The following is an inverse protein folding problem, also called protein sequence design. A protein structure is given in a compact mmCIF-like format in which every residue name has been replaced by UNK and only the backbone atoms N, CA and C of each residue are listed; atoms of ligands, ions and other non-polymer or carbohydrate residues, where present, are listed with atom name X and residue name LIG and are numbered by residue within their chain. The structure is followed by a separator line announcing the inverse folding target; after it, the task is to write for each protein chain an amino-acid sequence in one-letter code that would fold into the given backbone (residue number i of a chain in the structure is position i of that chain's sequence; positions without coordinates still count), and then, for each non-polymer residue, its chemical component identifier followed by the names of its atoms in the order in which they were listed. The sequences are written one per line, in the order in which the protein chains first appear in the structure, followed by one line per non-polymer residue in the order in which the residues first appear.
data_IF_197650080125
#
_entry.id   IF_197650080125
#
_cell.length_a   1.000
_cell.length_b   1.000
_cell.length_c   1.000
_cell.angle_alpha   90.00
_cell.angle_beta   90.00
_cell.angle_gamma   90.00
#
_symmetry.space_group_name_H-M   'P 1'
#
loop_
_entity.id
_entity.type
_entity.pdbx_description
1 polymer ?
#
# COMPACT_ATOMS: atom_id res chain seq x y z
N UNK A 1 21.17 -3.13 -27.60
CA UNK A 1 20.63 -2.33 -26.48
C UNK A 1 19.30 -1.37 -26.85
N UNK A 2 18.82 -1.25 -28.23
CA UNK A 2 17.79 -0.98 -28.46
C UNK A 2 16.27 -1.52 -28.41
N UNK A 3 16.47 -2.97 -27.58
CA UNK A 3 14.95 -3.78 -27.73
C UNK A 3 14.75 -3.83 -26.45
N UNK A 4 15.83 -3.27 -25.23
CA UNK A 4 15.63 -4.18 -24.00
C UNK A 4 14.56 -2.93 -23.17
N UNK A 5 14.23 -1.91 -23.81
CA UNK A 5 13.05 -0.82 -23.42
C UNK A 5 11.60 -1.52 -24.06
N UNK A 6 11.74 -1.68 -25.18
CA UNK A 6 10.72 -2.28 -25.65
C UNK A 6 9.78 -3.64 -24.90
N UNK A 7 11.14 -4.75 -24.83
CA UNK A 7 10.60 -5.33 -23.76
C UNK A 7 10.09 -4.98 -22.27
N UNK A 8 10.34 -3.99 -21.91
CA UNK A 8 10.20 -4.03 -20.55
C UNK A 8 8.40 -3.41 -20.32
N UNK A 9 8.64 -2.56 -21.79
CA UNK A 9 6.86 -2.17 -22.03
C UNK A 9 6.12 -3.20 -22.30
N UNK A 10 6.42 -4.20 -23.05
CA UNK A 10 5.55 -5.24 -23.10
C UNK A 10 5.62 -5.58 -21.53
N UNK A 11 6.23 -6.11 -21.17
CA UNK A 11 5.91 -6.72 -19.79
C UNK A 11 4.91 -5.78 -19.25
N UNK A 12 5.28 -4.73 -19.17
CA UNK A 12 4.30 -3.55 -18.34
C UNK A 12 2.58 -3.93 -18.81
N UNK A 13 2.20 -4.10 -20.28
CA UNK A 13 1.35 -4.36 -19.98
C UNK A 13 0.61 -5.35 -20.65
N UNK A 14 1.59 -6.35 -20.59
CA UNK A 14 1.23 -7.88 -20.16
C UNK A 14 -0.04 -8.12 -18.44
N UNK A 15 1.39 -7.25 -17.42
CA UNK A 15 0.86 -7.18 -15.87
C UNK A 15 -0.49 -6.48 -15.83
N UNK A 16 -0.55 -5.21 -16.57
CA UNK A 16 -1.96 -4.47 -16.82
C UNK A 16 -3.06 -4.94 -17.16
N UNK A 17 -2.88 -6.53 -18.09
CA UNK A 17 -4.18 -6.91 -18.29
C UNK A 17 -4.82 -8.03 -16.99
N UNK A 18 -4.39 -8.11 -16.29
CA UNK A 18 -4.36 -9.66 -15.54
C UNK A 18 -5.38 -9.08 -14.57
N UNK A 19 -6.42 -8.29 -14.18
CA UNK A 19 -7.48 -7.68 -12.90
C UNK A 19 -8.67 -8.24 -12.97
N UNK A 20 -8.83 -8.90 -13.91
CA UNK A 20 -10.19 -8.66 -14.91
C UNK A 20 -11.19 -10.00 -13.88
N UNK A 21 -10.40 -10.52 -13.59
CA UNK A 21 -11.22 -12.21 -12.74
C UNK A 21 -12.05 -12.11 -11.80
N UNK A 22 -12.31 -10.86 -10.64
CA UNK A 22 -13.00 -10.85 -9.33
C UNK A 22 -14.18 -11.59 -9.36
N UNK A 23 -14.45 -12.27 -8.38
CA UNK A 23 -15.59 -12.78 -8.47
C UNK A 23 -16.99 -11.88 -8.45
N UNK A 24 -18.04 -11.67 -9.05
CA UNK A 24 -19.07 -10.77 -8.52
C UNK A 24 -19.30 -10.86 -6.57
N UNK A 25 -19.32 -9.85 -6.36
CA UNK A 25 -19.43 -10.05 -5.15
C UNK A 25 -21.05 -10.31 -4.70
N UNK A 26 -21.49 -11.28 -3.75
CA UNK A 26 -22.65 -11.72 -3.82
C UNK A 26 -23.29 -10.70 -2.17
N UNK A 27 -23.67 -9.72 -2.68
CA UNK A 27 -24.16 -8.73 -1.68
C UNK A 27 -25.42 -9.33 -0.66
N UNK A 28 -25.81 -10.62 -0.40
CA UNK A 28 -26.65 -11.68 -0.11
C UNK A 28 -26.84 -11.53 1.73
N UNK A 29 -26.04 -11.09 2.81
CA UNK A 29 -25.50 -10.68 3.79
C UNK A 29 -25.12 -9.12 4.45
N UNK A 30 -25.71 -8.30 3.70
CA UNK A 30 -25.02 -7.02 4.41
C UNK A 30 -26.03 -6.66 5.46
N UNK A 31 -25.06 -6.44 6.49
CA UNK A 31 -25.51 -6.44 7.78
C UNK A 31 -25.57 -4.70 8.15
N UNK A 32 -26.73 -3.99 8.70
CA UNK A 32 -26.80 -2.72 8.57
C UNK A 32 -26.87 -2.85 10.30
N UNK A 33 -25.99 -1.23 10.15
CA UNK A 33 -25.59 -0.69 11.94
C UNK A 33 -27.39 0.23 12.03
N UNK A 34 -27.35 0.11 13.38
CA UNK A 34 -28.32 0.89 13.64
C UNK A 34 -28.85 2.42 13.39
N UNK A 35 -27.55 3.11 13.20
CA UNK A 35 -27.84 4.47 11.94
C UNK A 35 -28.34 3.88 10.51
N UNK A 36 -28.63 3.14 10.34
CA UNK A 36 -29.09 2.53 8.82
C UNK A 36 -28.34 2.70 7.93
N UNK A 37 -26.51 2.66 7.87
CA UNK A 37 -25.20 2.38 7.51
C UNK A 37 -25.43 0.56 7.24
N UNK A 38 -24.60 0.61 5.94
CA UNK A 38 -24.09 -0.77 6.07
C UNK A 38 -22.75 -0.78 6.64
N UNK A 39 -22.68 -1.88 7.18
CA UNK A 39 -21.76 -2.29 8.03
C UNK A 39 -20.47 -2.29 7.05
N UNK A 40 -20.29 -2.93 5.81
CA UNK A 40 -19.70 -3.51 4.96
C UNK A 40 -18.84 -1.86 4.46
N UNK A 41 -19.91 -1.02 4.00
CA UNK A 41 -19.59 0.68 3.74
C UNK A 41 -18.81 0.94 5.02
N UNK A 42 -19.61 0.94 6.59
CA UNK A 42 -18.46 1.66 7.19
C UNK A 42 -17.07 1.54 7.47
N UNK A 43 -16.89 -0.23 7.43
CA UNK A 43 -15.47 -1.03 7.22
C UNK A 43 -14.69 -0.61 6.16
N UNK A 44 -15.10 -0.26 4.72
CA UNK A 44 -14.51 0.17 3.71
C UNK A 44 -14.28 1.81 4.06
N UNK A 45 -15.03 2.04 4.41
CA UNK A 45 -14.78 3.88 4.69
C UNK A 45 -13.32 4.07 5.80
N UNK A 46 -13.46 3.60 6.99
CA UNK A 46 -12.59 3.61 7.42
C UNK A 46 -10.99 2.61 7.14
N UNK A 47 -11.14 1.90 6.91
CA UNK A 47 -10.10 0.91 5.67
C UNK A 47 -9.12 2.27 5.00
N UNK A 48 -10.56 2.95 4.19
CA UNK A 48 -9.54 4.13 3.15
C UNK A 48 -9.29 4.88 4.09
N UNK A 49 -9.98 5.61 4.87
CA UNK A 49 -9.22 6.98 5.83
C UNK A 49 -7.62 6.29 6.56
N UNK A 50 -7.76 4.72 7.22
CA UNK A 50 -6.39 4.68 7.68
C UNK A 50 -5.55 4.10 6.44
N UNK A 51 -6.18 4.11 5.74
CA UNK A 51 -4.73 3.43 4.42
C UNK A 51 -4.33 5.00 4.05
N UNK A 52 -5.10 5.71 3.69
CA UNK A 52 -4.84 7.39 3.29
C UNK A 52 -3.53 7.51 4.74
N UNK A 53 -3.98 7.96 5.76
CA UNK A 53 -2.86 8.13 6.85
C UNK A 53 -1.86 7.08 6.65
N UNK A 54 -1.74 5.77 6.74
CA UNK A 54 -0.45 5.46 6.64
C UNK A 54 -0.22 5.76 5.42
N UNK A 55 -0.77 5.89 4.02
CA UNK A 55 0.16 5.78 3.32
C UNK A 55 0.93 7.52 3.16
N UNK A 56 0.77 8.51 4.30
CA UNK A 56 1.10 9.74 4.11
C UNK A 56 2.45 9.70 5.10
N UNK A 57 2.21 8.73 6.21
CA UNK A 57 3.05 8.61 6.94
C UNK A 57 4.21 7.80 6.09
N UNK A 58 4.56 6.65 5.39
CA UNK A 58 5.16 5.85 4.37
C UNK A 58 5.65 6.95 4.04
N UNK A 59 5.35 8.11 3.34
CA UNK A 59 5.87 9.11 2.64
C UNK A 59 6.07 10.29 3.28
N UNK A 60 6.49 10.36 4.63
CA UNK A 60 7.12 11.27 5.26
C UNK A 60 8.91 10.28 6.03
N UNK A 61 8.32 8.93 6.16
CA UNK A 61 9.66 8.19 6.87
C UNK A 61 10.46 8.26 5.44
N UNK A 62 9.87 7.79 3.91
CA UNK A 62 10.57 8.18 2.67
C UNK A 62 11.51 8.63 2.89
N UNK A 63 10.98 9.79 3.00
CA UNK A 63 11.56 11.73 2.80
C UNK A 63 12.43 11.50 4.05
N UNK A 64 12.46 10.91 5.26
CA UNK A 64 13.38 10.88 6.57
C UNK A 64 14.59 9.97 6.15
N UNK A 65 14.41 8.99 5.62
CA UNK A 65 15.17 7.52 5.62
C UNK A 65 16.04 8.39 4.09
N UNK A 66 15.73 8.87 3.15
CA UNK A 66 16.11 9.30 1.95
C UNK A 66 17.23 10.61 2.50
N UNK A 67 17.00 11.74 3.60
CA UNK A 67 17.50 12.31 4.69
C UNK A 67 18.54 11.64 5.13
N UNK A 68 18.79 10.58 5.86
CA UNK A 68 19.02 10.07 6.47
C UNK A 68 20.29 9.34 6.01
N UNK A 69 20.55 9.01 4.62
CA UNK A 69 21.39 8.36 3.62
C UNK A 69 21.81 9.51 3.20
N UNK A 70 21.77 10.23 2.80
CA UNK A 70 22.20 11.56 1.80
C UNK A 70 23.32 12.02 3.21
N UNK A 71 22.96 12.87 4.38
CA UNK A 71 23.77 13.33 5.20
C UNK A 71 24.74 12.04 6.36
N UNK A 72 24.29 10.95 6.16
CA UNK A 72 25.08 9.74 6.84
C UNK A 72 26.54 9.50 6.08
N UNK A 73 27.26 8.59 6.59
CA UNK A 73 28.08 8.07 6.10
C UNK A 73 27.55 6.71 5.52
N UNK A 74 28.05 6.76 3.97
CA UNK A 74 27.92 5.44 3.45
C UNK A 74 28.32 4.16 4.31
N UNK A 75 29.11 4.37 5.23
CA UNK A 75 30.14 3.05 5.25
C UNK A 75 29.23 2.36 7.29
N UNK A 76 28.24 3.68 7.54
CA UNK A 76 27.74 3.58 8.80
C UNK A 76 26.44 3.43 8.59
N UNK A 77 25.61 2.47 9.50
CA UNK A 77 24.51 2.13 9.26
C UNK A 77 23.57 2.39 10.30
N UNK A 78 22.74 3.20 10.18
CA UNK A 78 22.08 4.13 11.51
C UNK A 78 21.33 2.80 12.13
N UNK A 79 20.88 3.11 13.60
CA UNK A 79 20.38 2.29 14.06
C UNK A 79 18.26 2.80 13.90
N UNK A 80 18.42 4.30 14.19
CA UNK A 80 17.23 4.81 13.61
C UNK A 80 16.67 4.99 12.27
N UNK A 81 17.60 4.49 11.68
CA UNK A 81 17.73 4.28 9.86
C UNK A 81 16.48 2.56 9.59
N UNK A 82 17.47 1.87 10.19
CA UNK A 82 16.95 0.54 10.78
C UNK A 82 15.32 0.60 10.81
N UNK A 83 15.35 1.46 12.41
CA UNK A 83 13.70 1.58 12.67
C UNK A 83 12.53 2.14 11.69
N UNK A 84 13.31 3.06 10.90
CA UNK A 84 12.52 3.66 10.40
C UNK A 84 12.21 2.77 8.60
N UNK A 85 12.55 1.78 8.44
CA UNK A 85 12.67 0.87 7.37
C UNK A 85 11.34 -0.30 8.30
N UNK A 86 11.75 -0.30 9.19
CA UNK A 86 10.88 -1.35 10.03
C UNK A 86 8.94 -0.59 10.05
N UNK A 87 9.14 0.20 10.45
CA UNK A 87 7.98 1.10 10.26
C UNK A 87 7.36 1.30 8.86
N UNK A 88 8.40 1.23 7.83
CA UNK A 88 7.74 1.00 6.47
C UNK A 88 6.99 -0.14 5.94
N UNK A 89 7.90 -0.94 6.93
CA UNK A 89 7.54 -2.51 6.39
C UNK A 89 5.72 -3.04 6.96
N UNK A 90 5.81 -2.52 8.36
CA UNK A 90 4.77 -2.57 9.17
C UNK A 90 3.61 -1.82 8.93
N UNK A 91 3.66 -0.35 8.05
CA UNK A 91 2.56 0.11 7.30
C UNK A 91 2.39 -0.10 6.49
N UNK A 92 3.55 -0.60 5.59
CA UNK A 92 2.91 -1.36 3.93
C UNK A 92 1.86 -2.89 3.92
N UNK A 93 2.14 -3.59 5.28
CA UNK A 93 1.79 -4.48 5.59
C UNK A 93 0.44 -4.56 6.26
N UNK A 94 0.15 -3.28 6.77
CA UNK A 94 -0.82 -2.74 7.12
C UNK A 94 -2.45 -3.01 5.99
N UNK A 95 -1.55 -1.72 5.01
CA UNK A 95 -2.12 -1.14 4.14
C UNK A 95 -2.57 -2.46 3.29
N UNK A 96 -1.55 -3.43 2.77
CA UNK A 96 -2.08 -4.75 2.25
C UNK A 96 -3.19 -5.35 2.49
N UNK A 97 -3.36 -5.60 3.91
CA UNK A 97 -4.37 -6.56 4.70
C UNK A 97 -5.36 -5.88 4.30
N UNK A 98 -5.49 -4.33 4.75
CA UNK A 98 -6.68 -3.50 4.32
C UNK A 98 -7.25 -4.13 3.04
N UNK A 99 -6.53 -3.77 2.37
CA UNK A 99 -6.62 -3.99 0.59
C UNK A 99 -7.35 -5.46 0.18
N UNK A 100 -6.75 -6.37 0.80
CA UNK A 100 -7.20 -7.92 0.23
C UNK A 100 -8.63 -8.00 1.24
N UNK A 101 -9.11 -7.60 2.10
CA UNK A 101 -10.25 -7.64 2.62
C UNK A 101 -11.02 -7.76 1.39
N UNK A 102 -11.29 -6.99 0.32
CA UNK A 102 -11.86 -6.57 -0.81
C UNK A 102 -12.34 -7.49 -1.98
#
# INVERSE_FOLDING_TARGET
MRYLGLFLLTVCILLAQNPLDSPPINNEHEVKLPNGKSQKDEIIRADYEHNLRDAGELARLSEEIKDDLEKGDRYLVSTKTLKKLDDVERLSKDIRQRLRRY
#
